data_IF_610517307181
#
_entry.id   IF_610517307181
#
_cell.length_a   1.000
_cell.length_b   1.000
_cell.length_c   1.000
_cell.angle_alpha   90.00
_cell.angle_beta   90.00
_cell.angle_gamma   90.00
#
_symmetry.space_group_name_H-M   'P 1'
#
loop_
_entity.id
_entity.type
_entity.pdbx_description
1 polymer ?
#
# COMPACT_ATOMS: atom_id res chain seq x y z
N UNK A 1 -18.92 17.40 -2.05
CA UNK A 1 -17.98 17.56 -1.73
C UNK A 1 -17.17 16.82 -1.92
N UNK A 2 -15.79 17.06 -2.48
CA UNK A 2 -14.82 16.35 -3.19
C UNK A 2 -13.86 15.86 -1.86
N UNK A 3 -14.12 14.39 -1.24
CA UNK A 3 -12.96 14.01 -0.56
C UNK A 3 -11.73 14.46 -0.69
N UNK A 4 -10.88 15.15 0.45
CA UNK A 4 -9.43 15.30 0.59
C UNK A 4 -8.58 14.08 1.05
N UNK A 5 -8.15 13.05 0.15
CA UNK A 5 -7.31 12.16 0.79
C UNK A 5 -5.77 12.85 1.06
N UNK A 6 -5.33 12.68 2.03
CA UNK A 6 -3.97 13.42 2.26
C UNK A 6 -2.78 11.83 2.46
N UNK A 7 -1.46 12.70 1.96
CA UNK A 7 -0.64 11.09 1.90
C UNK A 7 0.81 11.99 2.91
N UNK A 8 0.97 10.49 3.62
CA UNK A 8 2.45 10.75 4.53
C UNK A 8 3.29 9.75 3.99
N UNK A 9 4.83 9.48 3.78
CA UNK A 9 5.60 8.65 3.12
C UNK A 9 6.43 8.60 4.27
N UNK A 10 6.28 7.90 5.25
CA UNK A 10 7.22 7.53 6.00
C UNK A 10 8.43 6.11 5.51
N UNK A 11 9.43 6.34 4.97
CA UNK A 11 10.63 5.30 5.10
C UNK A 11 10.61 4.43 6.28
N UNK A 12 10.57 3.37 6.22
CA UNK A 12 10.53 2.22 7.69
C UNK A 12 11.56 1.38 7.13
N UNK A 13 12.91 1.47 7.63
CA UNK A 13 14.14 0.36 7.19
C UNK A 13 13.68 -0.52 6.06
N UNK A 14 13.34 -1.83 5.84
CA UNK A 14 12.73 -2.58 5.39
C UNK A 14 11.40 -2.21 4.03
N UNK A 15 10.80 -1.45 4.08
CA UNK A 15 9.65 -1.20 3.00
C UNK A 15 9.42 0.50 2.97
N UNK A 16 8.85 0.94 1.96
CA UNK A 16 7.99 2.17 1.54
C UNK A 16 6.60 1.98 1.74
N UNK A 17 5.81 3.31 2.97
CA UNK A 17 4.88 3.16 3.05
C UNK A 17 4.24 4.48 2.94
N UNK A 18 2.59 4.41 2.95
CA UNK A 18 2.11 5.32 2.32
C UNK A 18 0.95 5.91 3.45
N UNK A 19 0.26 6.52 4.45
CA UNK A 19 -1.10 6.79 4.75
C UNK A 19 -2.29 7.04 3.80
N UNK A 20 -3.57 6.54 4.15
CA UNK A 20 -4.51 7.26 3.57
C UNK A 20 -5.45 8.04 4.93
N UNK A 21 -6.18 8.97 4.45
CA UNK A 21 -6.90 9.95 5.84
C UNK A 21 -8.41 10.04 5.28
N UNK A 22 -9.25 9.83 5.70
CA UNK A 22 -10.38 10.05 5.20
C UNK A 22 -11.32 11.26 6.11
N UNK A 23 -11.74 12.05 6.23
CA UNK A 23 -12.90 13.40 7.19
C UNK A 23 -11.63 13.38 8.39
N UNK A 24 -10.19 13.50 7.79
CA UNK A 24 -8.84 13.40 8.72
C UNK A 24 -8.49 12.53 9.79
N UNK A 25 -9.21 11.50 9.78
CA UNK A 25 -8.97 10.33 10.41
C UNK A 25 -8.05 9.26 9.35
N UNK A 26 -7.49 8.41 10.40
CA UNK A 26 -5.83 7.46 9.39
C UNK A 26 -7.64 5.99 9.08
N UNK A 27 -7.41 6.00 8.22
CA UNK A 27 -8.02 4.44 7.49
C UNK A 27 -6.86 3.37 6.83
N UNK A 28 -6.16 4.19 6.46
CA UNK A 28 -5.25 2.52 5.77
C UNK A 28 -3.52 3.20 5.76
N UNK A 29 -2.75 2.71 6.25
CA UNK A 29 -1.27 2.47 6.22
C UNK A 29 -1.54 1.27 5.31
N UNK A 30 -0.69 1.80 3.79
CA UNK A 30 -0.09 0.32 2.55
C UNK A 30 1.57 0.50 2.90
N UNK A 31 1.83 -0.22 3.02
CA UNK A 31 3.32 -0.96 2.75
C UNK A 31 3.47 -1.94 1.65
N UNK A 32 5.25 -1.39 1.23
CA UNK A 32 5.74 -2.46 0.57
C UNK A 32 6.76 -3.02 0.47
N UNK A 33 7.25 -4.29 1.30
CA UNK A 33 8.37 -4.29 1.34
C UNK A 33 9.52 -4.29 -0.05
N UNK A 34 10.50 -4.26 1.10
CA UNK A 34 12.00 -3.89 -0.28
C UNK A 34 12.08 -5.21 -1.19
N UNK A 35 11.61 -6.52 -0.67
CA UNK A 35 12.35 -7.64 -0.90
C UNK A 35 11.22 -7.59 -2.42
N UNK A 36 9.59 -6.98 -2.20
CA UNK A 36 9.10 -6.63 -3.24
C UNK A 36 9.30 -5.69 -4.52
N UNK A 37 10.31 -4.98 -3.99
CA UNK A 37 10.57 -3.13 -4.75
C UNK A 37 11.79 -4.16 -5.44
N UNK A 38 12.40 -5.14 -4.85
CA UNK A 38 13.39 -5.51 -5.65
C UNK A 38 13.39 -6.84 -6.70
N UNK A 39 12.71 -7.65 -6.28
CA UNK A 39 11.68 -8.97 -7.00
C UNK A 39 11.59 -8.37 -8.27
N UNK A 40 12.70 -9.09 -9.72
CA UNK A 40 11.99 -9.10 -10.99
C UNK A 40 10.82 -9.17 -11.18
N UNK A 41 10.00 -10.21 -10.59
CA UNK A 41 8.47 -10.78 -10.76
C UNK A 41 7.31 -9.93 -10.64
N UNK A 42 7.81 -8.85 -9.50
CA UNK A 42 7.32 -8.12 -9.09
C UNK A 42 6.82 -7.22 -10.04
N UNK A 43 7.75 -6.46 -10.61
CA UNK A 43 7.44 -5.39 -11.73
C UNK A 43 8.03 -3.95 -11.70
N UNK A 44 8.31 -3.51 -9.84
CA UNK A 44 8.15 -2.80 -9.39
C UNK A 44 9.50 -1.52 -9.27
N UNK A 45 10.42 -2.47 -9.68
CA UNK A 45 12.04 -1.76 -9.76
C UNK A 45 11.97 -0.12 -10.59
N UNK A 46 11.29 -0.17 -11.21
CA UNK A 46 10.95 1.44 -12.20
C UNK A 46 10.15 1.97 -12.39
N UNK A 47 9.43 1.57 -11.01
CA UNK A 47 8.10 2.69 -10.94
C UNK A 47 8.46 3.77 -10.07
N UNK A 48 7.32 4.61 -9.69
CA UNK A 48 7.23 5.36 -8.48
C UNK A 48 6.30 4.43 -7.59
N UNK A 49 7.00 3.96 -6.64
CA UNK A 49 5.94 3.35 -5.44
C UNK A 49 5.26 4.10 -4.96
N UNK A 50 5.55 5.30 -4.43
CA UNK A 50 4.48 6.23 -3.95
C UNK A 50 2.90 6.23 -4.78
N UNK A 51 3.37 6.63 -5.76
CA UNK A 51 2.15 6.50 -6.38
C UNK A 51 1.49 4.98 -6.89
N UNK A 52 2.16 3.98 -6.20
CA UNK A 52 1.87 2.73 -7.18
C UNK A 52 1.37 2.18 -5.76
N UNK A 53 1.57 2.63 -4.58
CA UNK A 53 0.79 2.18 -3.52
C UNK A 53 -0.53 2.96 -3.34
N UNK A 54 -0.41 4.28 -3.50
CA UNK A 54 -1.76 4.93 -3.68
C UNK A 54 -2.72 4.34 -4.94
N UNK A 55 -2.40 4.37 -6.15
CA UNK A 55 -3.58 3.49 -6.78
C UNK A 55 -3.86 2.45 -6.35
N UNK A 56 -2.56 1.47 -5.99
CA UNK A 56 -3.67 -0.04 -5.34
C UNK A 56 -4.62 0.55 -4.31
N UNK A 57 -4.05 1.38 -3.08
CA UNK A 57 -4.94 1.55 -1.56
C UNK A 57 -6.46 1.95 -2.28
N UNK A 58 -6.35 3.25 -3.31
CA UNK A 58 -7.66 3.77 -3.87
C UNK A 58 -8.21 2.91 -4.67
N UNK A 59 -7.96 1.07 -4.93
CA UNK A 59 -8.60 0.11 -5.24
C UNK A 59 -9.59 -0.20 -4.76
N UNK A 60 -9.52 -0.49 -3.62
CA UNK A 60 -10.02 -0.89 -1.97
C UNK A 60 -10.56 -0.02 -0.60
N UNK A 61 -10.00 1.12 -1.12
CA UNK A 61 -9.91 1.92 0.39
C UNK A 61 -11.39 2.03 1.03
N UNK A 62 -12.34 2.04 -0.12
CA UNK A 62 -13.63 2.14 0.16
C UNK A 62 -14.57 0.96 0.53
N UNK A 63 -13.72 -0.22 0.88
CA UNK A 63 -14.14 -1.35 1.35
C UNK A 63 -14.08 -1.60 2.86
N UNK A 64 -13.26 -0.44 2.99
CA UNK A 64 -12.60 -0.84 4.50
C UNK A 64 -13.53 -0.17 5.29
N UNK A 65 -14.02 -1.04 6.47
CA UNK A 65 -14.93 -0.67 7.66
C UNK A 65 -14.21 -0.32 8.80
N UNK A 66 -12.86 -0.78 9.15
CA UNK A 66 -12.29 -0.37 10.05
C UNK A 66 -10.49 0.47 9.88
N UNK A 67 -9.32 1.05 10.23
CA UNK A 67 -8.43 1.27 10.01
C UNK A 67 -7.78 -0.07 9.88
N UNK A 68 -7.35 0.04 9.05
CA UNK A 68 -5.81 -1.31 8.47
C UNK A 68 -4.31 -0.72 8.55
N UNK A 69 -3.59 -1.25 9.05
CA UNK A 69 -2.29 -0.92 8.49
C UNK A 69 -1.22 -2.50 7.52
N UNK A 70 -1.57 -2.38 6.42
CA UNK A 70 -0.89 -3.67 5.46
C UNK A 70 0.17 -3.35 4.96
N UNK A 71 0.54 -4.71 5.04
CA UNK A 71 2.21 -4.63 3.92
C UNK A 71 2.23 -5.84 2.79
N UNK A 72 2.31 -5.14 1.56
CA UNK A 72 2.85 -5.94 0.45
C UNK A 72 3.89 -7.04 0.38
N UNK A 73 4.28 -8.09 0.29
CA UNK A 73 4.98 -8.64 0.08
C UNK A 73 5.16 -9.05 -1.70
N UNK A 74 6.23 -9.39 -1.78
CA UNK A 74 6.83 -10.40 -3.29
C UNK A 74 5.75 -10.92 -3.57
N UNK A 75 5.05 -11.83 -2.73
CA UNK A 75 4.27 -13.14 -3.21
C UNK A 75 2.92 -12.57 -3.51
N UNK A 76 2.81 -11.11 -3.41
CA UNK A 76 1.21 -10.68 -3.19
C UNK A 76 1.34 -9.73 -5.01
N UNK A 77 2.33 -9.46 -5.20
CA UNK A 77 2.28 -8.63 -6.69
C UNK A 77 3.02 -9.42 -7.45
N UNK A 78 2.78 -9.19 -9.31
CA UNK A 78 3.35 -10.31 -10.48
C UNK A 78 3.19 -8.50 -11.46
N UNK A 79 3.79 -8.61 -12.15
CA UNK A 79 4.20 -7.62 -13.44
C UNK A 79 3.51 -6.22 -12.68
N UNK A 80 3.89 -5.64 -11.85
CA UNK A 80 3.37 -4.45 -11.40
C UNK A 80 1.35 -4.54 -10.59
N UNK A 81 0.91 -5.86 -10.73
CA UNK A 81 -0.19 -5.70 -10.29
C UNK A 81 -0.30 -6.31 -8.73
N UNK A 82 -0.94 -6.13 -8.29
CA UNK A 82 -1.41 -6.93 -7.29
C UNK A 82 -2.41 -7.88 -7.18
N UNK A 83 -1.79 -9.10 -6.86
CA UNK A 83 -2.38 -10.44 -7.25
C UNK A 83 -3.46 -11.16 -5.92
N UNK A 84 -3.11 -10.27 -4.58
CA UNK A 84 -3.76 -10.86 -3.58
C UNK A 84 -4.99 -9.88 -2.96
N UNK A 85 -6.20 -10.04 -2.74
CA UNK A 85 -7.31 -9.60 -2.51
C UNK A 85 -6.50 -8.90 -0.63
N UNK A 86 -7.43 -7.64 -0.76
CA UNK A 86 -6.45 -6.62 0.07
C UNK A 86 -6.75 -7.08 1.61
N UNK A 87 -8.23 -7.73 1.98
CA UNK A 87 -8.16 -8.47 3.19
C UNK A 87 -7.37 -9.57 3.31
N UNK A 88 -6.40 -10.34 2.54
CA UNK A 88 -5.35 -11.21 2.72
C UNK A 88 -3.84 -10.98 2.76
N UNK A 89 -4.17 -9.54 2.77
CA UNK A 89 -2.51 -8.91 3.11
C UNK A 89 -1.43 -9.22 4.65
N UNK A 90 -0.67 -9.29 5.00
CA UNK A 90 -0.07 -9.04 6.05
C UNK A 90 -0.43 -8.27 6.77
N UNK A 91 -0.26 -7.76 8.24
CA UNK A 91 -0.48 -6.91 8.88
C UNK A 91 1.20 -6.37 9.02
N UNK A 92 1.01 -4.85 8.48
CA UNK A 92 2.36 -4.01 8.96
C UNK A 92 3.11 -4.29 10.40
N UNK A 93 3.96 -4.75 10.49
CA UNK A 93 4.69 -4.96 11.86
C UNK A 93 4.31 -3.45 12.50
N UNK A 94 3.99 -3.40 14.08
CA UNK A 94 3.65 -2.29 14.77
C UNK A 94 5.47 -1.89 15.02
#
# INVERSE_FOLDING_TARGET
MTEKIYYVFPRLDDYDAISFYKDGELILVLGVSGTAQSDAECGLGDIDIDHWLWEVGNSFIDELKETQKLIIKYTNVVDGGLTTHWSNLNKLPD
#
